data_IF_405833271399
#
_entry.id   IF_405833271399
#
_cell.length_a   1.000
_cell.length_b   1.000
_cell.length_c   1.000
_cell.angle_alpha   90.00
_cell.angle_beta   90.00
_cell.angle_gamma   90.00
#
_symmetry.space_group_name_H-M   'P 1'
#
loop_
_entity.id
_entity.type
_entity.pdbx_description
1 polymer ?
#
# COMPACT_ATOMS: atom_id res chain seq x y z
N UNK A 1 19.80 -9.02 -14.78
CA UNK A 1 19.21 -9.63 -13.45
C UNK A 1 18.20 -8.84 -13.22
N UNK A 2 17.29 -9.26 -12.54
CA UNK A 2 16.21 -9.00 -12.03
C UNK A 2 16.39 -7.97 -10.80
N UNK A 3 16.21 -6.94 -10.25
CA UNK A 3 16.11 -6.94 -8.21
C UNK A 3 14.85 -6.24 -8.11
N UNK A 4 14.87 -5.95 -7.01
CA UNK A 4 13.44 -5.22 -6.03
C UNK A 4 14.46 -4.02 -6.09
N UNK A 5 13.84 -3.02 -6.22
CA UNK A 5 13.74 -1.55 -6.22
C UNK A 5 12.88 -1.27 -4.95
N UNK A 6 11.95 -1.17 -5.16
CA UNK A 6 11.10 -0.81 -4.00
C UNK A 6 10.06 -1.82 -4.05
N UNK A 7 9.44 -1.96 -2.91
CA UNK A 7 8.16 -3.16 -2.59
C UNK A 7 7.35 -2.42 -1.29
N UNK A 8 5.94 -1.95 -1.29
CA UNK A 8 5.40 -1.73 -0.31
C UNK A 8 4.25 -1.99 -0.18
N UNK A 9 3.34 -3.22 0.42
CA UNK A 9 1.95 -3.15 -0.21
C UNK A 9 1.26 -2.01 0.31
N UNK A 10 0.21 -1.80 -0.55
CA UNK A 10 -1.20 -0.76 -0.46
C UNK A 10 -1.60 -0.92 1.06
N UNK A 11 -2.26 -2.33 1.11
CA UNK A 11 -2.55 -2.62 2.89
C UNK A 11 -2.28 -4.24 2.90
N UNK A 12 -2.37 -4.38 4.37
CA UNK A 12 -2.16 -5.86 4.70
C UNK A 12 -3.23 -6.26 5.13
N UNK A 13 -3.71 -7.75 4.96
CA UNK A 13 -4.97 -8.41 5.64
C UNK A 13 -4.21 -9.50 6.46
N UNK A 14 -5.26 -9.21 7.71
CA UNK A 14 -4.27 -10.59 8.42
C UNK A 14 -5.69 -11.05 8.29
N UNK A 15 -5.51 -12.95 8.21
CA UNK A 15 -6.97 -13.38 7.92
C UNK A 15 -6.57 -15.19 8.75
N UNK A 16 -6.82 -15.30 9.80
CA UNK A 16 -6.52 -16.43 10.43
C UNK A 16 -4.94 -17.21 10.60
N UNK A 17 -4.45 -17.54 9.90
CA UNK A 17 -2.19 -17.71 9.86
C UNK A 17 -2.03 -17.10 8.19
N UNK A 18 -2.86 -16.45 7.74
CA UNK A 18 -2.56 -15.95 6.39
C UNK A 18 -2.55 -14.47 6.35
N UNK A 19 -0.98 -14.10 5.66
CA UNK A 19 -0.79 -12.48 5.66
C UNK A 19 -1.03 -12.52 4.42
N UNK A 20 -2.40 -11.55 4.09
CA UNK A 20 -2.45 -10.66 2.43
C UNK A 20 -1.71 -9.70 1.74
N UNK A 21 -0.77 -9.73 1.35
CA UNK A 21 -0.11 -8.38 0.72
C UNK A 21 -0.76 -8.05 -0.40
N UNK A 22 -1.34 -6.69 -0.37
CA UNK A 22 -2.00 -6.17 -1.57
C UNK A 22 -1.53 -5.05 -1.85
N UNK A 23 -0.84 -4.80 -3.45
CA UNK A 23 -0.10 -3.91 -4.18
C UNK A 23 -0.75 -2.85 -5.07
N UNK A 24 -0.74 -1.92 -5.09
CA UNK A 24 -1.00 -1.18 -5.73
C UNK A 24 0.01 -0.91 -7.12
N UNK A 25 -0.80 0.14 -7.74
CA UNK A 25 0.45 0.93 -8.78
C UNK A 25 1.39 1.79 -8.35
N UNK A 26 2.50 1.60 -9.07
CA UNK A 26 3.68 1.87 -8.45
C UNK A 26 4.07 1.86 -7.17
N UNK A 27 3.30 0.98 -6.51
CA UNK A 27 3.84 0.30 -4.96
C UNK A 27 4.81 -0.58 -4.95
N UNK A 28 5.47 -1.20 -5.53
CA UNK A 28 6.20 -2.25 -6.49
C UNK A 28 7.06 -1.77 -7.49
N UNK A 29 8.37 -2.03 -7.55
CA UNK A 29 8.90 -1.37 -8.50
C UNK A 29 10.56 -2.60 -8.99
N UNK A 30 10.73 -3.22 -9.86
CA UNK A 30 11.64 -3.92 -10.03
C UNK A 30 12.74 -3.10 -11.31
N UNK A 31 13.84 -3.85 -11.19
CA UNK A 31 15.13 -2.88 -12.35
C UNK A 31 15.68 -4.41 -13.00
N UNK A 32 15.32 -3.61 -14.18
CA UNK A 32 15.95 -5.29 -15.34
C UNK A 32 16.71 -3.97 -16.03
N UNK A 33 18.00 -4.71 -16.11
CA UNK A 33 19.03 -4.03 -17.40
C UNK A 33 18.84 -2.18 -17.44
N UNK A 34 19.50 -2.02 -15.90
CA UNK A 34 19.51 -0.30 -15.80
C UNK A 34 18.14 -0.08 -15.70
N UNK A 35 17.31 -0.56 -15.99
CA UNK A 35 15.81 -0.09 -16.03
C UNK A 35 14.38 -0.51 -15.20
N UNK A 36 14.06 0.99 -14.45
CA UNK A 36 13.34 0.60 -13.93
C UNK A 36 11.97 0.75 -14.17
N UNK A 37 10.89 -0.56 -13.60
CA UNK A 37 9.74 -0.91 -13.92
C UNK A 37 8.72 -0.77 -12.66
N UNK A 38 7.57 0.05 -13.18
CA UNK A 38 6.69 -0.15 -11.34
C UNK A 38 5.27 -0.95 -12.02
N UNK A 39 5.36 -1.60 -11.54
CA UNK A 39 4.16 -2.52 -11.15
C UNK A 39 2.91 -1.96 -11.11
N UNK A 40 1.93 -3.11 -11.92
CA UNK A 40 0.56 -2.29 -12.33
C UNK A 40 -1.00 -3.94 -12.09
N UNK A 41 -1.34 -3.54 -11.21
CA UNK A 41 -2.37 -4.49 -11.08
C UNK A 41 -3.19 -4.71 -12.20
N UNK A 42 -2.77 -5.29 -13.43
CA UNK A 42 -3.77 -5.63 -14.35
C UNK A 42 -4.18 -7.37 -14.11
N UNK A 43 -3.27 -7.84 -13.84
CA UNK A 43 -3.39 -9.22 -13.26
C UNK A 43 -3.54 -9.82 -11.92
N UNK A 44 -2.68 -10.23 -11.48
CA UNK A 44 -1.99 -10.81 -10.03
C UNK A 44 -1.67 -8.84 -9.23
N UNK A 45 -2.38 -9.00 -7.96
CA UNK A 45 -2.21 -7.78 -7.00
C UNK A 45 -1.56 -8.62 -6.04
N UNK A 46 -1.79 -9.26 -5.43
CA UNK A 46 -1.48 -9.75 -4.01
C UNK A 46 -0.57 -10.74 -3.60
N UNK A 47 0.18 -11.21 -2.77
CA UNK A 47 0.96 -11.64 -2.39
C UNK A 47 0.22 -12.70 -1.30
N UNK A 48 0.36 -13.77 -0.36
CA UNK A 48 -0.26 -14.78 0.19
C UNK A 48 0.84 -15.23 0.83
N UNK A 49 0.85 -14.95 2.00
CA UNK A 49 2.19 -15.62 2.53
C UNK A 49 1.46 -16.48 3.89
N UNK A 50 1.65 -17.61 4.23
CA UNK A 50 1.47 -18.34 5.45
C UNK A 50 2.41 -18.20 6.63
N UNK A 51 2.34 -17.35 7.10
CA UNK A 51 2.86 -17.51 8.26
C UNK A 51 3.13 -18.73 9.14
N UNK A 52 2.55 -19.76 9.83
CA UNK A 52 3.24 -20.93 9.99
C UNK A 52 4.07 -21.68 9.15
N UNK A 53 4.52 -21.56 8.18
CA UNK A 53 5.31 -22.03 7.15
C UNK A 53 6.38 -20.95 6.69
N UNK A 54 6.02 -19.69 6.58
CA UNK A 54 6.94 -18.38 6.12
C UNK A 54 6.60 -18.22 4.35
N UNK A 55 6.06 -19.45 3.68
CA UNK A 55 5.58 -19.41 2.53
C UNK A 55 5.18 -18.64 2.02
N UNK A 56 5.04 -18.19 0.58
CA UNK A 56 4.18 -17.88 -0.55
C UNK A 56 3.42 -19.20 -0.87
N UNK A 57 1.99 -18.66 -0.90
CA UNK A 57 1.26 -19.87 -1.22
C UNK A 57 0.31 -19.55 -3.02
N UNK A 58 0.82 -18.39 -3.00
CA UNK A 58 -0.26 -18.12 -4.45
C UNK A 58 1.21 -18.33 -5.58
N UNK A 59 2.64 -18.77 -5.25
CA UNK A 59 3.63 -18.63 -6.06
C UNK A 59 3.16 -18.77 -8.02
N UNK A 60 2.12 -18.88 -8.28
CA UNK A 60 1.54 -19.11 -9.90
C UNK A 60 0.92 -17.90 -10.40
N UNK A 61 0.75 -16.72 -8.85
CA UNK A 61 0.80 -15.41 -9.62
C UNK A 61 1.54 -14.37 -10.27
N UNK A 62 0.44 -13.41 -11.80
CA UNK A 62 1.43 -12.71 -12.21
C UNK A 62 1.39 -11.66 -12.02
N UNK A 63 2.93 -10.88 -11.82
CA UNK A 63 2.93 -9.68 -11.49
C UNK A 63 3.17 -8.96 -12.46
N UNK A 64 3.00 -8.05 -13.15
CA UNK A 64 3.09 -7.10 -14.45
C UNK A 64 3.66 -5.94 -13.89
N UNK A 65 4.90 -5.64 -14.54
CA UNK A 65 5.42 -3.90 -14.48
C UNK A 65 5.57 -3.79 -15.79
N UNK A 66 5.53 -2.32 -15.41
CA UNK A 66 5.14 -1.62 -16.92
C UNK A 66 6.67 -0.25 -16.95
N UNK A 67 7.19 -0.22 -18.41
CA UNK A 67 7.94 1.46 -18.62
C UNK A 67 7.29 1.72 -19.74
N UNK A 68 6.88 2.83 -20.09
CA UNK A 68 6.47 2.92 -20.94
C UNK A 68 5.20 1.90 -21.62
N UNK A 69 5.47 1.65 -22.85
CA UNK A 69 4.99 0.90 -23.46
C UNK A 69 5.45 -0.72 -23.40
N UNK A 70 6.61 -0.75 -23.03
CA UNK A 70 7.14 -2.33 -22.39
C UNK A 70 6.30 -3.07 -21.44
N UNK A 71 5.97 -4.08 -21.27
CA UNK A 71 5.77 -4.88 -20.05
C UNK A 71 6.48 -6.18 -19.86
N UNK A 72 6.79 -6.18 -18.34
CA UNK A 72 7.50 -6.91 -17.60
C UNK A 72 6.44 -8.12 -16.94
N UNK A 73 6.24 -9.31 -17.70
CA UNK A 73 5.46 -10.42 -16.83
C UNK A 73 6.20 -11.06 -15.88
N UNK A 74 5.94 -11.52 -14.86
CA UNK A 74 6.40 -11.98 -13.91
C UNK A 74 5.46 -12.82 -12.64
N UNK A 75 5.91 -14.30 -12.88
CA UNK A 75 5.17 -15.35 -12.19
C UNK A 75 5.74 -14.90 -10.59
N UNK A 76 5.39 -14.76 -9.47
CA UNK A 76 5.81 -14.58 -7.98
C UNK A 76 7.17 -15.72 -8.02
N UNK A 77 6.83 -17.07 -8.20
CA UNK A 77 7.99 -18.28 -8.15
C UNK A 77 9.59 -17.29 -9.12
N UNK A 78 9.36 -16.72 -10.14
CA UNK A 78 10.45 -16.29 -10.63
C UNK A 78 11.09 -15.11 -10.28
N UNK A 79 9.86 -14.64 -9.59
CA UNK A 79 10.40 -13.03 -8.64
C UNK A 79 11.11 -13.50 -7.49
N UNK A 80 10.53 -14.83 -6.91
CA UNK A 80 11.52 -15.22 -5.52
C UNK A 80 13.00 -15.83 -6.21
N UNK A 81 12.80 -16.71 -7.01
CA UNK A 81 14.80 -17.05 -7.41
C UNK A 81 15.70 -16.23 -7.71
N UNK A 82 14.88 -15.28 -8.54
CA UNK A 82 15.81 -14.19 -9.69
C UNK A 82 16.01 -12.71 -8.61
N UNK A 83 15.29 -12.30 -7.75
CA UNK A 83 15.46 -11.33 -7.09
C UNK A 83 15.99 -11.34 -5.70
N UNK A 84 15.85 -10.15 -5.14
CA UNK A 84 16.08 -10.07 -3.01
C UNK A 84 14.78 -10.15 -2.47
N UNK A 85 13.17 -10.14 -3.08
CA UNK A 85 12.49 -10.10 -2.62
C UNK A 85 12.29 -10.16 -1.53
N UNK A 86 13.36 -11.16 -1.09
CA UNK A 86 12.96 -11.66 0.66
C UNK A 86 13.62 -10.35 1.50
N UNK A 87 14.44 -9.97 1.32
CA UNK A 87 14.95 -9.11 2.15
C UNK A 87 14.06 -7.60 2.16
N UNK A 88 13.00 -7.30 1.50
CA UNK A 88 11.66 -6.54 1.65
C UNK A 88 10.76 -7.37 2.23
N UNK A 89 10.59 -8.67 2.01
CA UNK A 89 9.20 -9.15 2.61
C UNK A 89 9.76 -9.94 4.27
N UNK A 90 10.85 -9.95 4.38
CA UNK A 90 11.00 -10.71 5.96
C UNK A 90 10.64 -9.33 6.79
N UNK A 91 11.37 -7.91 6.86
CA UNK A 91 10.57 -6.91 7.84
C UNK A 91 9.29 -6.38 7.84
N UNK A 92 8.86 -6.72 6.39
CA UNK A 92 7.17 -6.19 6.50
C UNK A 92 6.71 -7.75 7.52
N UNK A 93 6.92 -8.63 7.32
CA UNK A 93 6.63 -10.31 8.13
C UNK A 93 6.65 -9.69 9.84
N UNK A 94 7.64 -9.26 10.01
CA UNK A 94 7.85 -8.75 11.76
C UNK A 94 7.47 -7.85 11.95
N UNK A 95 6.99 -6.56 11.28
CA UNK A 95 6.31 -5.65 11.42
C UNK A 95 4.43 -6.07 11.85
N UNK A 96 4.54 -6.77 11.04
CA UNK A 96 2.87 -7.41 10.83
C UNK A 96 2.68 -8.59 11.90
N UNK A 97 4.16 -9.41 12.04
CA UNK A 97 3.65 -10.52 13.39
C UNK A 97 3.52 -9.39 14.90
N UNK A 98 4.69 -8.76 15.04
CA UNK A 98 4.69 -7.38 16.06
C UNK A 98 3.68 -6.50 16.30
N UNK A 99 2.63 -6.08 15.26
CA UNK A 99 1.44 -5.91 15.09
C UNK A 99 0.23 -6.28 15.30
N UNK A 100 0.65 -7.51 15.12
CA UNK A 100 -0.70 -8.80 15.30
C UNK A 100 -0.81 -9.20 16.83
N UNK A 101 0.47 -9.12 17.63
CA UNK A 101 0.45 -9.27 19.38
C UNK A 101 -0.10 -7.80 19.92
N UNK A 102 -0.97 -6.79 19.11
CA UNK A 102 -1.35 -5.44 19.29
C UNK A 102 -2.17 -5.05 18.70
N UNK A 103 -3.80 -5.95 18.66
CA UNK A 103 -4.79 -5.61 18.36
C UNK A 103 -5.73 -4.39 18.65
N UNK A 104 -5.47 -2.87 17.28
CA UNK A 104 -6.58 -2.93 16.08
C UNK A 104 -6.07 -2.64 14.95
N UNK A 105 -6.77 -2.87 13.64
CA UNK A 105 -6.71 -2.53 12.11
C UNK A 105 -6.42 -1.50 11.90
N UNK A 106 -5.22 -1.87 11.01
CA UNK A 106 -4.36 -0.87 10.02
C UNK A 106 -5.56 -0.11 9.54
N UNK A 107 -5.54 1.24 9.53
CA UNK A 107 -6.37 2.54 8.56
C UNK A 107 -4.82 2.38 7.85
N UNK A 108 -4.98 2.35 6.34
CA UNK A 108 -4.47 2.52 5.06
C UNK A 108 -2.78 3.69 5.71
N UNK A 109 -1.88 3.24 5.46
CA UNK A 109 -0.84 3.55 5.78
C UNK A 109 -0.63 5.00 4.85
N UNK A 110 0.30 5.82 5.31
CA UNK A 110 0.46 7.41 4.27
C UNK A 110 1.08 7.04 3.58
N UNK A 111 1.00 7.55 2.33
CA UNK A 111 2.63 6.97 1.04
C UNK A 111 3.43 7.81 1.77
N UNK A 112 4.69 7.20 1.64
CA UNK A 112 5.71 8.09 2.08
C UNK A 112 6.03 9.53 1.69
N UNK A 113 6.42 10.59 2.72
CA UNK A 113 6.44 11.60 2.61
C UNK A 113 7.41 12.64 0.76
N UNK A 114 6.26 11.84 -0.07
CA UNK A 114 6.39 12.96 -1.16
C UNK A 114 6.18 14.38 -0.86
N UNK A 115 7.00 15.01 -1.57
CA UNK A 115 7.17 16.35 -1.33
C UNK A 115 5.69 17.15 -0.96
N UNK A 116 5.39 18.60 -0.57
CA UNK A 116 4.77 19.10 -0.46
C UNK A 116 3.15 19.33 -1.15
N UNK A 117 2.76 18.98 -0.28
CA UNK A 117 0.87 17.83 -0.91
C UNK A 117 0.68 18.76 -2.48
N UNK A 118 0.22 18.43 -3.72
CA UNK A 118 0.32 19.37 -4.89
C UNK A 118 -1.42 19.84 -4.57
N UNK A 119 -1.15 21.44 -5.10
CA UNK A 119 -2.81 22.41 -5.06
C UNK A 119 -3.67 21.66 -5.53
N UNK A 120 -3.66 20.33 -6.34
CA UNK A 120 -4.69 19.43 -6.15
C UNK A 120 -5.17 18.44 -5.32
N UNK A 121 -4.25 17.56 -5.02
CA UNK A 121 -4.66 16.93 -3.47
C UNK A 121 -5.28 17.92 -1.86
N UNK A 122 -4.72 18.74 -1.92
CA UNK A 122 -5.18 19.34 -1.15
C UNK A 122 -6.71 19.92 -1.19
N UNK A 123 -6.73 20.44 -2.72
CA UNK A 123 -8.19 20.92 -2.96
C UNK A 123 -8.73 19.49 -2.46
N UNK A 124 -8.74 18.35 -2.91
CA UNK A 124 -9.14 17.07 -3.04
C UNK A 124 -9.40 16.70 -1.83
N UNK A 125 -8.59 16.67 -0.45
CA UNK A 125 -8.54 16.60 0.51
C UNK A 125 -9.85 17.44 1.07
N UNK A 126 -9.40 18.99 0.98
CA UNK A 126 -10.82 19.64 1.38
C UNK A 126 -12.05 19.57 1.34
N UNK A 127 -12.30 18.64 -0.24
CA UNK A 127 -13.58 19.10 -0.78
C UNK A 127 -14.03 17.13 -0.02
N UNK A 128 -13.17 16.42 0.46
CA UNK A 128 -13.61 15.04 1.00
C UNK A 128 -13.67 15.51 2.10
N UNK A 129 -13.08 16.15 3.47
CA UNK A 129 -13.81 16.52 4.60
C UNK A 129 -14.96 17.22 4.36
N UNK A 130 -15.43 18.22 3.49
CA UNK A 130 -16.56 18.73 3.45
C UNK A 130 -17.86 17.82 3.34
N UNK A 131 -17.47 17.12 1.92
CA UNK A 131 -18.38 15.89 2.18
C UNK A 131 -18.64 14.66 3.64
N UNK A 132 -17.64 14.30 4.26
CA UNK A 132 -17.59 13.83 5.48
C UNK A 132 -18.69 14.61 6.51
N UNK A 133 -18.67 15.92 6.36
CA UNK A 133 -18.86 16.94 7.42
C UNK A 133 -20.26 16.78 7.45
N UNK A 134 -20.81 16.90 5.87
CA UNK A 134 -22.25 16.47 5.81
C UNK A 134 -23.00 15.45 5.88
N UNK A 135 -22.31 14.24 5.42
CA UNK A 135 -22.78 12.94 6.19
C UNK A 135 -22.63 12.79 7.39
N UNK A 136 -21.52 13.64 8.48
CA UNK A 136 -21.54 12.98 9.71
C UNK A 136 -23.00 14.15 10.41
N UNK A 137 -23.49 15.19 9.74
CA UNK A 137 -24.68 16.07 9.88
C UNK A 137 -25.91 14.81 9.80
N UNK A 138 -26.23 14.43 8.18
CA UNK A 138 -27.35 13.62 7.88
C UNK A 138 -27.23 12.87 8.59
N UNK A 139 -26.27 12.20 9.39
CA UNK A 139 -26.59 11.31 10.04
C UNK A 139 -26.53 11.81 11.72
N UNK A 140 -26.62 12.80 12.17
CA UNK A 140 -26.78 13.09 13.37
C UNK A 140 -25.98 12.38 14.24
N UNK A 141 -24.15 12.43 13.89
CA UNK A 141 -23.33 11.77 14.64
C UNK A 141 -22.36 13.16 14.91
N UNK A 142 -22.82 13.69 16.20
CA UNK A 142 -22.17 15.15 16.78
C UNK A 142 -20.68 14.76 17.05
N UNK A 143 -20.66 13.84 17.50
CA UNK A 143 -18.84 13.13 17.61
C UNK A 143 -18.00 12.96 16.35
N UNK A 144 -18.64 12.50 15.78
CA UNK A 144 -17.78 12.56 14.14
C UNK A 144 -17.50 13.99 13.52
N UNK A 145 -18.71 14.39 13.43
CA UNK A 145 -18.59 15.90 13.38
C UNK A 145 -17.52 16.87 13.94
N UNK A 146 -17.19 16.62 15.40
CA UNK A 146 -16.67 17.48 16.23
C UNK A 146 -14.90 17.17 15.53
N UNK A 147 -14.73 15.62 15.54
CA UNK A 147 -13.76 15.09 14.97
C UNK A 147 -13.27 15.54 13.73
N UNK A 148 -14.01 15.53 12.72
CA UNK A 148 -13.50 16.56 11.35
C UNK A 148 -13.54 17.92 11.10
N UNK A 149 -14.11 18.58 11.92
CA UNK A 149 -14.31 19.88 12.33
C UNK A 149 -12.83 20.23 12.77
N UNK A 150 -12.49 19.40 13.35
CA UNK A 150 -10.97 19.65 14.10
C UNK A 150 -9.83 19.56 13.05
N UNK A 151 -10.03 18.47 12.62
CA UNK A 151 -9.44 18.03 11.90
C UNK A 151 -8.82 18.63 10.21
N UNK A 152 -10.18 19.55 9.86
CA UNK A 152 -9.91 20.53 9.15
C UNK A 152 -9.29 21.62 9.42
N UNK A 153 -9.75 22.51 10.77
CA UNK A 153 -8.84 23.15 11.23
C UNK A 153 -7.39 23.14 11.11
N UNK A 154 -6.56 22.26 11.67
CA UNK A 154 -5.41 21.27 11.49
C UNK A 154 -5.43 21.60 10.09
N UNK A 155 -5.87 21.56 8.94
CA UNK A 155 -5.06 21.55 8.11
C UNK A 155 -4.75 22.85 7.22
N UNK A 156 -6.06 24.00 7.68
CA UNK A 156 -5.70 25.12 7.25
C UNK A 156 -5.03 26.00 8.11
N UNK A 157 -4.57 25.70 9.46
CA UNK A 157 -3.55 26.08 10.25
C UNK A 157 -2.37 26.06 9.74
N UNK A 158 -1.99 24.99 8.82
CA UNK A 158 -0.81 24.81 8.76
C UNK A 158 -0.34 26.03 7.30
N UNK A 159 0.00 27.00 7.13
CA UNK A 159 0.68 28.03 6.75
C UNK A 159 1.70 28.39 6.21
N UNK A 160 2.45 27.83 5.65
CA UNK A 160 4.25 28.06 5.50
C UNK A 160 5.45 27.39 6.03
#
# INVERSE_FOLDING_TARGET
>A
MIQVNYMKPFYTKLTARKLRLVFAYQYFSVVKDNELYYFVPIEGKEMIVNLDTMQIENLAEVFVFQKGNRFLRLPLYQLMLMSNIQEHLLPMLEEVIAKANDVPQQQPAPPPAVDEPTAFEQELTKRNYDYLIDCALDSNDEAAFHKLVDAKKQLEVQPS
#
